data_IF_616055535270
#
_entry.id   IF_616055535270
#
_cell.length_a   1.000
_cell.length_b   1.000
_cell.length_c   1.000
_cell.angle_alpha   90.00
_cell.angle_beta   90.00
_cell.angle_gamma   90.00
#
_symmetry.space_group_name_H-M   'P 1'
#
loop_
_entity.id
_entity.type
_entity.pdbx_description
1 polymer ?
#
# COMPACT_ATOMS: atom_id res chain seq x y z
N UNK A 1 15.22 -6.04 -17.32
CA UNK A 1 16.42 -6.09 -17.12
C UNK A 1 17.27 -7.20 -15.90
N UNK A 2 16.65 -6.54 -14.69
CA UNK A 2 16.89 -7.63 -13.33
C UNK A 2 16.46 -9.33 -13.46
N UNK A 3 15.55 -9.43 -13.86
CA UNK A 3 14.82 -10.98 -14.56
C UNK A 3 16.02 -11.47 -15.60
N UNK A 4 16.64 -10.96 -16.12
CA UNK A 4 17.84 -12.14 -17.48
C UNK A 4 18.68 -11.79 -16.65
N UNK A 5 19.82 -11.18 -15.72
CA UNK A 5 20.69 -11.00 -14.80
C UNK A 5 20.42 -11.79 -13.77
N UNK A 6 19.58 -11.92 -13.15
CA UNK A 6 19.07 -13.28 -12.14
C UNK A 6 18.79 -14.63 -12.69
N UNK A 7 18.49 -14.47 -14.35
CA UNK A 7 17.93 -15.73 -14.37
C UNK A 7 16.59 -16.17 -14.61
N UNK A 8 15.96 -15.66 -13.59
CA UNK A 8 14.75 -15.59 -13.19
C UNK A 8 13.80 -15.03 -14.14
N UNK A 9 12.57 -15.84 -13.80
CA UNK A 9 11.26 -16.31 -15.08
C UNK A 9 10.21 -15.37 -14.59
N UNK A 10 10.24 -14.99 -13.22
CA UNK A 10 9.37 -14.24 -12.39
C UNK A 10 10.41 -13.31 -11.29
N UNK A 11 9.24 -12.40 -10.76
CA UNK A 11 10.18 -11.86 -9.58
C UNK A 11 10.18 -12.64 -8.57
N UNK A 12 10.92 -12.49 -7.49
CA UNK A 12 10.59 -13.30 -6.27
C UNK A 12 10.78 -14.75 -6.42
N UNK A 13 11.37 -15.43 -7.87
CA UNK A 13 11.22 -16.82 -8.14
C UNK A 13 11.58 -17.53 -7.14
N UNK A 14 12.91 -16.95 -6.30
CA UNK A 14 13.96 -17.78 -5.56
C UNK A 14 13.54 -17.61 -3.87
N UNK A 15 12.11 -17.00 -3.63
CA UNK A 15 12.03 -16.03 -2.51
C UNK A 15 10.55 -16.72 -2.39
N UNK A 16 10.14 -18.41 -2.21
CA UNK A 16 8.87 -19.17 -2.65
C UNK A 16 8.29 -18.24 -1.04
N UNK A 17 8.31 -18.16 0.06
CA UNK A 17 7.85 -18.14 1.17
C UNK A 17 7.16 -16.54 1.35
N UNK A 18 8.40 -15.78 1.00
CA UNK A 18 8.27 -14.14 0.55
C UNK A 18 7.14 -13.74 -0.40
N UNK A 19 6.87 -14.62 -1.69
CA UNK A 19 5.93 -14.62 -2.66
C UNK A 19 5.06 -15.01 -2.01
N UNK A 20 4.22 -15.91 -1.45
CA UNK A 20 3.18 -16.09 -0.65
C UNK A 20 2.37 -15.11 0.52
N UNK A 21 3.39 -14.64 1.23
CA UNK A 21 3.42 -13.87 2.42
C UNK A 21 3.01 -12.81 1.49
N UNK A 22 3.57 -12.56 0.82
CA UNK A 22 3.13 -10.60 0.08
C UNK A 22 2.11 -11.05 -0.73
N UNK A 23 2.06 -11.95 -1.22
CA UNK A 23 0.60 -12.35 -1.96
C UNK A 23 -0.49 -12.24 -1.29
N UNK A 24 -0.25 -12.97 -0.21
CA UNK A 24 -1.97 -12.78 1.11
C UNK A 24 -1.58 -11.52 1.43
N UNK A 25 -1.05 -10.67 1.68
CA UNK A 25 -1.33 -8.80 2.02
C UNK A 25 -1.42 -8.30 0.91
N UNK A 26 -1.90 -8.49 -0.21
CA UNK A 26 -1.82 -7.46 -1.69
C UNK A 26 -2.91 -6.66 -1.78
N UNK A 27 -3.85 -8.12 -1.45
CA UNK A 27 -5.33 -7.84 -2.05
C UNK A 27 -5.69 -6.68 -0.69
N UNK A 28 -5.74 -6.74 0.51
CA UNK A 28 -6.21 -5.55 1.45
C UNK A 28 -5.29 -4.27 0.90
N UNK A 29 -3.76 -4.82 1.15
CA UNK A 29 -3.09 -3.45 0.38
C UNK A 29 -3.31 -2.50 -0.93
N UNK A 30 -4.16 -3.38 -1.44
CA UNK A 30 -4.74 -2.85 -2.64
C UNK A 30 -6.16 -1.71 -2.87
N UNK A 31 -6.90 -2.94 -1.53
CA UNK A 31 -7.75 -2.00 -1.39
C UNK A 31 -7.89 -0.77 -0.69
N UNK A 32 -7.31 -0.52 0.56
CA UNK A 32 -7.01 0.36 1.05
C UNK A 32 -6.38 1.07 0.24
N UNK A 33 -5.38 1.17 -0.43
CA UNK A 33 -4.25 2.17 -1.24
C UNK A 33 -5.63 2.98 -2.06
N UNK A 34 -6.49 2.20 -2.95
CA UNK A 34 -7.96 2.37 -3.25
C UNK A 34 -8.84 3.47 -2.78
N UNK A 35 -8.97 2.76 -1.25
CA UNK A 35 -10.12 3.71 -0.68
C UNK A 35 -8.92 5.01 -0.15
N UNK A 36 -7.47 4.85 0.29
CA UNK A 36 -6.80 5.98 0.46
C UNK A 36 -6.62 7.36 -0.43
N UNK A 37 -6.88 6.84 -2.21
CA UNK A 37 -6.83 8.26 -2.78
C UNK A 37 -8.29 8.82 -3.07
N UNK A 38 -9.37 8.01 -3.12
CA UNK A 38 -10.88 9.26 -2.25
C UNK A 38 -10.38 10.30 -1.11
N UNK A 39 -9.73 9.24 -0.27
CA UNK A 39 -9.98 9.76 1.72
C UNK A 39 -8.29 11.32 0.66
N UNK A 40 -7.67 10.80 0.14
CA UNK A 40 -6.32 12.25 -0.45
C UNK A 40 -7.54 13.40 -1.15
N UNK A 41 -8.07 13.47 -1.79
CA UNK A 41 -9.34 13.91 -2.65
C UNK A 41 -10.24 14.85 -2.00
N UNK A 42 -10.90 14.03 -1.11
CA UNK A 42 -11.65 14.86 0.21
C UNK A 42 -11.05 16.04 1.44
N UNK A 43 -9.84 15.11 1.64
CA UNK A 43 -8.29 16.07 2.56
C UNK A 43 -8.96 17.36 1.66
N UNK A 44 -7.97 17.06 0.69
CA UNK A 44 -7.60 18.44 -0.26
C UNK A 44 -9.00 19.22 -0.37
N UNK A 45 -10.07 18.82 -0.98
CA UNK A 45 -11.15 19.73 -1.28
C UNK A 45 -11.84 20.44 -0.45
N UNK A 46 -11.55 20.01 0.97
CA UNK A 46 -12.43 19.95 2.69
C UNK A 46 -11.89 21.36 3.19
N UNK A 47 -13.02 22.43 3.21
CA UNK A 47 -12.79 23.85 4.02
C UNK A 47 -12.64 23.53 5.53
N UNK A 48 -13.86 22.99 5.32
CA UNK A 48 -14.22 22.21 7.17
C UNK A 48 -13.48 21.33 7.83
N UNK A 49 -12.84 22.49 8.83
CA UNK A 49 -12.07 22.00 9.93
C UNK A 49 -12.38 20.81 10.30
N UNK A 50 -13.49 20.67 11.01
CA UNK A 50 -14.11 19.12 11.44
C UNK A 50 -13.72 18.27 10.38
N UNK A 51 -14.47 18.30 9.30
CA UNK A 51 -14.13 17.05 8.44
C UNK A 51 -12.99 17.00 7.97
N UNK A 52 -12.64 17.92 7.82
CA UNK A 52 -10.53 17.87 7.52
C UNK A 52 -10.18 16.88 8.75
N UNK A 53 -10.29 17.21 9.89
CA UNK A 53 -9.69 16.24 11.29
C UNK A 53 -9.96 14.70 10.76
N UNK A 54 -11.23 14.59 10.68
CA UNK A 54 -11.81 13.55 10.08
C UNK A 54 -11.08 12.31 9.30
N UNK A 55 -11.13 13.02 7.67
CA UNK A 55 -10.35 12.76 6.94
C UNK A 55 -8.76 12.46 7.02
N UNK A 56 -8.29 13.13 7.74
CA UNK A 56 -6.59 13.20 8.34
C UNK A 56 -6.36 11.63 8.96
N UNK A 57 -7.30 11.71 10.13
CA UNK A 57 -7.37 10.45 10.64
C UNK A 57 -7.21 8.87 10.06
N UNK A 58 -8.19 9.12 8.88
CA UNK A 58 -8.64 8.07 8.32
C UNK A 58 -7.57 7.49 7.32
N UNK A 59 -6.75 9.05 6.81
CA UNK A 59 -5.64 8.49 5.62
C UNK A 59 -4.55 8.06 6.48
N UNK A 60 -4.39 8.78 7.96
CA UNK A 60 -3.18 7.96 8.78
C UNK A 60 -3.11 6.71 9.12
N UNK A 61 -4.67 6.37 9.50
CA UNK A 61 -5.04 4.66 9.53
C UNK A 61 -4.35 3.89 7.79
N UNK A 62 -5.07 4.59 6.69
CA UNK A 62 -4.15 3.99 5.77
C UNK A 62 -3.16 4.24 5.19
N UNK A 63 -2.44 4.89 5.29
CA UNK A 63 -0.94 5.22 5.56
C UNK A 63 -0.36 3.94 6.74
N UNK A 64 -0.92 3.80 7.68
CA UNK A 64 -0.07 2.57 8.57
C UNK A 64 -0.46 1.42 8.34
N UNK A 65 -1.73 1.27 7.65
CA UNK A 65 -1.81 0.25 7.04
C UNK A 65 -0.95 -0.94 5.57
N UNK A 66 -0.97 0.24 4.75
CA UNK A 66 -0.28 -0.18 3.69
C UNK A 66 1.26 -0.24 4.54
N UNK A 67 1.58 0.98 5.04
CA UNK A 67 3.05 0.47 5.31
C UNK A 67 3.72 -0.97 5.57
N UNK A 68 2.61 -0.86 6.73
CA UNK A 68 2.60 -2.56 7.23
C UNK A 68 2.28 -3.67 6.50
N UNK A 69 1.42 -3.90 5.46
CA UNK A 69 1.30 -4.65 4.51
C UNK A 69 2.59 -4.89 3.27
N UNK A 70 3.03 -3.60 3.29
CA UNK A 70 4.22 -3.99 2.01
C UNK A 70 5.62 -3.81 3.09
N UNK A 71 5.72 -4.13 4.21
CA UNK A 71 7.06 -3.69 5.38
C UNK A 71 8.04 -3.28 4.69
N UNK A 72 9.29 -4.02 4.70
CA UNK A 72 10.43 -2.93 4.77
C UNK A 72 10.35 -3.15 2.89
N UNK A 73 11.05 -1.90 2.36
CA UNK A 73 11.17 -1.41 1.21
C UNK A 73 12.24 -0.54 0.68
N UNK A 74 13.34 -0.35 1.68
CA UNK A 74 14.91 0.63 1.18
C UNK A 74 15.53 0.22 2.24
#
# INVERSE_FOLDING_TARGET
QILKLSGSRTLAERFPDYRQKLAHRLPVVNQVSRQQIGLLRAYRQTDDAARKEEFRKALLLSINCVAAGFGATG
#
